data_IF_877246670049
#
_entry.id   IF_877246670049
#
_cell.length_a   1.000
_cell.length_b   1.000
_cell.length_c   1.000
_cell.angle_alpha   90.00
_cell.angle_beta   90.00
_cell.angle_gamma   90.00
#
_symmetry.space_group_name_H-M   'P 1'
#
loop_
_entity.id
_entity.type
_entity.pdbx_description
1 polymer ?
#
# COMPACT_ATOMS: atom_id res chain seq x y z
N UNK A 1 -9.02 -23.32 -25.66
CA UNK A 1 -7.52 -22.88 -25.34
C UNK A 1 -7.41 -22.23 -24.26
N UNK A 2 -6.85 -22.32 -23.19
CA UNK A 2 -6.93 -21.30 -22.48
C UNK A 2 -5.13 -20.90 -22.25
N UNK A 3 -5.92 -19.15 -22.44
CA UNK A 3 -4.62 -18.38 -22.52
C UNK A 3 -3.71 -18.38 -21.31
N UNK A 4 -3.00 -18.85 -21.08
CA UNK A 4 -1.85 -18.97 -19.88
C UNK A 4 -1.12 -17.91 -20.14
N UNK A 5 -1.95 -16.55 -19.52
CA UNK A 5 -1.50 -15.06 -19.21
C UNK A 5 -0.03 -15.57 -18.07
N UNK A 6 1.31 -15.80 -18.77
CA UNK A 6 2.49 -15.79 -18.42
C UNK A 6 3.02 -14.25 -17.99
N UNK A 7 2.71 -13.83 -16.85
CA UNK A 7 3.18 -13.15 -16.26
C UNK A 7 4.85 -13.23 -15.77
N UNK A 8 5.20 -12.81 -17.19
CA UNK A 8 6.80 -13.36 -16.65
C UNK A 8 7.37 -12.41 -16.54
N UNK A 9 8.57 -12.45 -15.33
CA UNK A 9 9.24 -11.55 -15.28
C UNK A 9 9.66 -9.89 -14.64
N UNK A 10 9.61 -9.44 -13.65
CA UNK A 10 9.57 -8.01 -13.58
C UNK A 10 10.84 -7.55 -14.30
N UNK A 11 10.59 -6.61 -15.59
CA UNK A 11 11.62 -6.65 -16.59
C UNK A 11 10.94 -4.94 -16.31
N UNK A 12 12.59 -4.32 -15.92
CA UNK A 12 12.94 -2.67 -15.81
C UNK A 12 12.70 -2.71 -17.86
N UNK A 13 11.81 -2.35 -18.20
CA UNK A 13 10.96 -1.82 -19.43
C UNK A 13 9.46 -1.26 -19.23
N UNK A 14 9.48 -0.13 -19.88
CA UNK A 14 8.11 0.38 -20.03
C UNK A 14 6.95 -0.16 -19.93
N UNK A 15 6.93 -1.53 -19.80
CA UNK A 15 5.65 -2.45 -19.90
C UNK A 15 5.55 -2.86 -18.69
N UNK A 16 6.59 -2.46 -17.78
CA UNK A 16 6.24 -2.64 -16.24
C UNK A 16 6.02 -2.08 -15.04
N UNK A 17 5.66 -0.52 -15.63
CA UNK A 17 5.76 0.74 -14.49
C UNK A 17 3.76 0.51 -14.21
N UNK A 18 3.19 0.24 -15.03
CA UNK A 18 1.70 0.14 -15.09
C UNK A 18 1.37 -1.04 -14.17
N UNK A 19 1.88 -2.08 -14.06
CA UNK A 19 1.86 -3.16 -13.31
C UNK A 19 2.62 -2.62 -11.18
N UNK A 20 3.68 -2.06 -11.46
CA UNK A 20 3.64 -1.43 -10.39
C UNK A 20 3.43 -0.54 -10.03
N UNK A 21 2.50 0.33 -10.51
CA UNK A 21 1.45 1.61 -10.19
C UNK A 21 0.18 0.72 -9.22
N UNK A 22 0.20 -0.56 -9.38
CA UNK A 22 -1.25 -1.57 -8.93
C UNK A 22 -1.00 -2.21 -7.86
N UNK A 23 -1.98 -1.55 -6.80
CA UNK A 23 -1.86 -2.26 -5.62
C UNK A 23 -1.84 -3.81 -5.79
N UNK A 24 -0.87 -4.23 -4.29
CA UNK A 24 -0.61 -5.42 -4.14
C UNK A 24 0.08 -5.87 -5.46
N UNK A 25 1.13 -5.64 -6.15
CA UNK A 25 2.54 -5.87 -6.56
C UNK A 25 3.52 -5.82 -5.73
N UNK A 26 3.55 -7.29 -5.93
CA UNK A 26 4.66 -7.88 -5.53
C UNK A 26 5.71 -8.32 -6.70
N UNK A 27 7.33 -8.05 -6.31
CA UNK A 27 8.14 -8.50 -7.03
C UNK A 27 8.54 -9.70 -7.32
N UNK A 28 7.59 -10.58 -6.63
CA UNK A 28 7.71 -11.82 -7.14
C UNK A 28 6.19 -12.56 -7.50
N UNK A 29 6.11 -12.30 -8.63
CA UNK A 29 4.65 -12.60 -9.31
C UNK A 29 5.39 -14.24 -9.48
N UNK A 30 4.73 -15.28 -9.18
CA UNK A 30 4.63 -16.38 -8.73
C UNK A 30 4.23 -17.15 -10.30
N UNK A 31 5.00 -18.19 -10.79
CA UNK A 31 4.22 -18.61 -12.20
C UNK A 31 2.32 -19.45 -11.58
N UNK A 32 1.79 -19.62 -12.22
CA UNK A 32 0.22 -20.34 -11.54
C UNK A 32 0.71 -21.36 -12.73
N UNK A 33 0.60 -22.57 -11.67
CA UNK A 33 0.46 -24.20 -12.32
C UNK A 33 1.71 -24.46 -11.69
N UNK A 34 1.68 -26.08 -11.16
CA UNK A 34 2.64 -26.73 -11.11
C UNK A 34 2.67 -26.35 -9.66
N UNK A 35 3.59 -27.44 -8.81
CA UNK A 35 3.98 -27.34 -7.26
C UNK A 35 5.28 -26.76 -7.37
N UNK A 36 5.77 -25.55 -6.51
CA UNK A 36 6.63 -24.88 -6.20
C UNK A 36 6.76 -24.57 -5.01
N UNK A 37 8.16 -24.07 -4.79
CA UNK A 37 8.92 -23.25 -3.27
C UNK A 37 9.57 -21.93 -3.78
N UNK A 38 9.69 -21.11 -3.63
CA UNK A 38 10.80 -20.15 -3.44
C UNK A 38 10.71 -19.31 -2.42
N UNK A 39 11.86 -18.47 -2.24
CA UNK A 39 12.56 -17.28 -1.56
C UNK A 39 12.48 -16.17 -2.09
N UNK A 40 11.42 -14.97 -1.62
CA UNK A 40 12.31 -13.85 -2.61
C UNK A 40 11.94 -12.61 -1.52
N UNK A 41 12.56 -11.38 -1.84
CA UNK A 41 12.40 -10.48 -1.14
C UNK A 41 13.03 -9.15 -1.79
N UNK A 42 13.50 -8.20 -0.97
CA UNK A 42 14.28 -7.11 -0.99
C UNK A 42 14.99 -6.73 0.45
N UNK A 43 15.99 -5.54 -0.42
CA UNK A 43 16.74 -4.57 0.69
C UNK A 43 16.94 -3.38 0.11
N UNK A 44 16.62 -2.63 0.90
CA UNK A 44 16.49 -1.98 0.61
C UNK A 44 17.14 -0.22 1.43
N UNK A 45 17.85 0.41 1.42
CA UNK A 45 18.62 1.10 2.22
C UNK A 45 18.31 2.40 1.46
N UNK A 46 18.49 3.90 2.38
CA UNK A 46 18.75 5.37 1.81
C UNK A 46 19.28 6.16 3.12
N UNK A 47 19.81 6.96 2.43
CA UNK A 47 20.01 8.54 3.26
C UNK A 47 18.91 8.96 3.19
N UNK A 48 18.64 10.14 4.44
CA UNK A 48 17.56 10.30 4.69
C UNK A 48 18.05 11.71 5.38
N UNK A 49 17.34 13.10 4.72
CA UNK A 49 17.26 14.27 5.34
C UNK A 49 16.02 14.68 5.08
N UNK A 50 15.49 14.84 6.65
CA UNK A 50 14.08 15.16 6.65
C UNK A 50 13.83 16.43 7.29
N UNK A 51 13.18 18.02 7.31
CA UNK A 51 13.18 19.07 7.91
C UNK A 51 11.77 19.44 8.54
N UNK A 52 11.62 19.57 9.32
CA UNK A 52 10.11 19.99 9.78
C UNK A 52 10.04 21.35 10.79
N UNK A 53 9.89 22.48 10.28
CA UNK A 53 10.03 23.69 10.91
C UNK A 53 11.46 24.16 11.38
N UNK A 54 12.07 23.85 10.38
CA UNK A 54 13.66 24.28 11.15
C UNK A 54 14.36 23.42 11.98
N UNK A 55 13.89 22.41 12.19
CA UNK A 55 14.29 20.79 12.74
C UNK A 55 14.52 19.90 11.77
N UNK A 56 15.91 19.54 11.89
CA UNK A 56 16.63 18.16 10.77
C UNK A 56 17.35 17.55 12.05
N UNK A 57 16.91 16.40 10.66
CA UNK A 57 17.58 15.08 11.01
C UNK A 57 18.28 14.14 10.08
N UNK A 58 19.14 13.71 10.11
CA UNK A 58 19.95 12.76 9.15
C UNK A 58 20.54 11.40 9.43
N UNK A 59 19.88 10.60 8.31
CA UNK A 59 19.49 9.08 8.63
C UNK A 59 19.91 8.46 7.76
N UNK A 60 20.12 7.22 8.74
CA UNK A 60 20.34 5.83 7.24
C UNK A 60 18.73 5.57 7.47
N UNK A 61 18.23 4.72 6.38
CA UNK A 61 16.72 4.16 6.80
C UNK A 61 16.42 2.96 6.18
N UNK A 62 15.84 2.36 6.45
CA UNK A 62 15.35 0.89 5.15
C UNK A 62 14.25 1.37 4.70
N UNK A 63 13.96 0.73 3.23
CA UNK A 63 12.84 0.63 2.83
C UNK A 63 12.42 1.68 1.96
N UNK A 64 13.21 2.67 1.40
CA UNK A 64 12.78 4.10 0.69
C UNK A 64 11.67 4.15 -0.50
N UNK A 65 11.93 2.72 -1.37
CA UNK A 65 11.49 2.70 -2.28
C UNK A 65 10.58 1.00 -2.28
N UNK A 66 10.88 0.27 -2.02
CA UNK A 66 10.53 -1.13 -1.28
C UNK A 66 10.83 -1.51 0.43
N UNK A 67 9.63 -1.84 0.94
CA UNK A 67 9.91 -2.05 1.93
C UNK A 67 11.03 -3.40 2.09
N UNK A 68 12.35 -3.49 3.05
CA UNK A 68 13.01 -4.37 3.13
C UNK A 68 12.08 -5.48 3.86
N UNK A 69 12.46 -6.76 3.37
CA UNK A 69 11.38 -8.11 3.19
C UNK A 69 11.91 -9.27 2.90
N UNK A 70 11.68 -10.33 3.50
CA UNK A 70 12.12 -11.65 3.26
C UNK A 70 10.51 -12.44 3.06
N UNK A 71 10.76 -13.13 2.23
CA UNK A 71 9.19 -14.24 1.69
C UNK A 71 9.39 -15.52 1.42
N UNK A 72 8.39 -16.18 1.46
CA UNK A 72 8.43 -17.73 1.49
C UNK A 72 6.95 -17.89 1.02
N UNK A 73 7.18 -18.36 -0.57
CA UNK A 73 5.91 -18.68 -0.95
C UNK A 73 5.77 -20.20 -1.58
N UNK A 74 5.32 -21.00 -1.09
CA UNK A 74 4.83 -22.16 -1.73
C UNK A 74 3.66 -22.78 -2.47
N UNK A 75 3.52 -23.59 -3.10
CA UNK A 75 2.27 -23.45 -4.00
C UNK A 75 1.97 -25.28 -4.20
N UNK A 76 0.89 -25.93 -4.13
CA UNK A 76 0.95 -27.50 -4.74
C UNK A 76 -0.61 -27.29 -5.98
N UNK A 77 -0.07 -27.92 -6.89
CA UNK A 77 -1.21 -28.51 -7.82
C UNK A 77 -2.18 -29.34 -7.36
N UNK A 78 -2.88 -29.43 -6.50
CA UNK A 78 -4.36 -30.48 -6.53
C UNK A 78 -5.09 -31.39 -7.20
N UNK A 79 -4.77 -30.44 -9.11
CA UNK A 79 -5.48 -31.13 -10.21
C UNK A 79 -6.63 -30.12 -10.06
N UNK A 80 -7.41 -30.71 -11.20
CA UNK A 80 -8.43 -29.78 -11.81
C UNK A 80 -8.71 -28.16 -12.03
N UNK A 81 -7.25 -27.51 -12.21
CA UNK A 81 -7.18 -26.19 -11.77
C UNK A 81 -7.08 -25.68 -10.67
N UNK A 82 -6.83 -26.63 -9.98
CA UNK A 82 -6.91 -26.04 -8.57
C UNK A 82 -5.65 -26.08 -7.68
N UNK A 83 -4.85 -25.25 -6.81
CA UNK A 83 -3.93 -24.68 -6.18
C UNK A 83 -4.07 -24.57 -4.88
N UNK A 84 -3.82 -24.97 -4.13
CA UNK A 84 -2.96 -24.55 -2.51
C UNK A 84 -1.71 -23.77 -2.40
N UNK A 85 -2.02 -22.83 -1.95
CA UNK A 85 -0.74 -22.28 -1.72
C UNK A 85 -0.73 -20.83 -0.19
N UNK A 86 0.76 -21.08 -0.06
CA UNK A 86 0.53 -19.95 1.02
C UNK A 86 2.12 -19.32 0.88
N UNK A 87 1.81 -18.12 1.68
CA UNK A 87 2.50 -16.91 1.77
C UNK A 87 2.96 -16.25 3.13
N UNK A 88 4.49 -16.45 3.21
CA UNK A 88 4.67 -15.86 4.52
C UNK A 88 5.72 -14.41 4.19
N UNK A 89 5.69 -13.39 4.74
CA UNK A 89 6.52 -12.44 4.32
C UNK A 89 6.65 -11.86 5.83
N UNK A 90 7.93 -11.44 6.07
CA UNK A 90 8.63 -10.98 7.26
C UNK A 90 9.10 -9.46 6.78
N UNK A 91 8.32 -8.08 7.45
CA UNK A 91 9.44 -7.27 6.71
C UNK A 91 10.58 -6.85 7.92
N UNK A 92 11.39 -6.18 7.43
CA UNK A 92 13.07 -5.88 8.39
C UNK A 92 13.36 -4.67 8.46
N UNK A 93 14.40 -4.21 9.44
CA UNK A 93 14.82 -2.67 9.03
C UNK A 93 16.27 -3.50 8.59
N UNK A 94 16.72 -3.13 7.03
CA UNK A 94 18.09 -3.63 6.84
C UNK A 94 19.25 -2.37 7.66
N UNK A 95 18.90 -1.35 7.87
CA UNK A 95 19.85 -0.32 8.45
C UNK A 95 20.73 -0.80 10.02
N UNK A 96 19.85 -1.83 10.56
CA UNK A 96 19.98 -2.64 12.08
C UNK A 96 19.59 -3.76 12.45
N UNK A 97 19.13 -4.48 11.25
CA UNK A 97 18.56 -5.81 11.34
C UNK A 97 17.40 -6.12 12.23
N UNK A 98 16.89 -5.48 13.10
CA UNK A 98 16.02 -5.24 13.35
C UNK A 98 14.83 -6.09 12.31
N UNK A 99 13.32 -6.67 13.05
CA UNK A 99 11.99 -6.79 12.44
C UNK A 99 11.68 -5.24 12.38
N UNK A 100 10.68 -5.49 11.37
CA UNK A 100 9.74 -4.49 10.51
C UNK A 100 8.72 -4.03 11.54
N UNK A 101 8.53 -4.63 12.71
CA UNK A 101 7.31 -4.74 13.96
C UNK A 101 8.10 -5.53 14.80
N UNK A 102 8.31 -5.42 15.88
CA UNK A 102 8.58 -6.12 17.51
C UNK A 102 8.00 -6.68 18.13
N UNK A 103 8.00 -8.61 17.91
CA UNK A 103 7.21 -9.73 18.54
C UNK A 103 6.76 -10.30 17.42
N UNK A 104 6.60 -9.85 15.99
CA UNK A 104 5.85 -10.10 15.06
C UNK A 104 7.18 -10.62 13.82
N UNK A 105 7.30 -12.26 13.22
CA UNK A 105 8.27 -12.08 12.74
C UNK A 105 7.63 -12.65 10.88
N UNK A 106 6.01 -12.84 11.00
CA UNK A 106 5.27 -12.25 9.69
C UNK A 106 4.39 -11.36 9.57
N UNK A 107 5.01 -10.43 9.67
CA UNK A 107 4.24 -9.03 10.05
C UNK A 107 3.75 -8.31 9.00
N UNK A 108 3.98 -9.00 7.81
CA UNK A 108 3.78 -8.16 5.99
C UNK A 108 2.27 -9.28 5.90
N UNK A 109 2.61 -10.26 5.57
CA UNK A 109 1.72 -11.27 5.33
C UNK A 109 2.16 -12.96 6.07
N UNK A 110 0.89 -13.26 5.99
CA UNK A 110 0.53 -14.85 6.75
C UNK A 110 -0.46 -15.42 6.24
N UNK A 111 -0.38 -15.93 5.13
CA UNK A 111 -1.80 -16.79 4.80
C UNK A 111 -1.53 -18.27 3.83
N UNK A 112 -2.68 -18.76 4.38
CA UNK A 112 -2.85 -19.96 3.28
C UNK A 112 -3.70 -19.17 2.36
N UNK A 113 -3.96 -20.23 1.11
CA UNK A 113 -5.06 -20.02 -0.29
C UNK A 113 -5.45 -20.93 -0.93
N UNK A 114 -6.59 -21.42 -1.22
CA UNK A 114 -6.85 -21.80 -2.41
C UNK A 114 -7.61 -21.48 -3.52
N UNK A 115 -7.26 -21.87 -4.58
CA UNK A 115 -7.30 -20.88 -5.90
C UNK A 115 -7.71 -21.59 -7.14
N UNK A 116 -8.94 -21.08 -7.66
CA UNK A 116 -9.05 -22.13 -8.95
C UNK A 116 -9.72 -21.18 -9.78
N UNK A 117 -9.32 -21.07 -11.45
CA UNK A 117 -9.95 -20.38 -12.55
C UNK A 117 -11.49 -20.40 -12.30
N UNK A 118 -12.33 -20.91 -12.33
CA UNK A 118 -13.77 -21.07 -12.35
C UNK A 118 -14.30 -20.38 -11.05
N UNK A 119 -13.72 -20.49 -10.01
CA UNK A 119 -14.48 -20.33 -8.97
C UNK A 119 -13.69 -18.71 -8.04
N UNK A 120 -12.80 -18.11 -8.03
CA UNK A 120 -11.48 -17.32 -8.06
C UNK A 120 -10.41 -18.13 -6.57
N UNK A 121 -10.57 -17.07 -5.52
CA UNK A 121 -9.69 -17.24 -5.03
C UNK A 121 -9.89 -17.12 -3.32
N UNK A 122 -9.70 -18.02 -2.23
CA UNK A 122 -10.45 -18.22 -0.89
C UNK A 122 -9.15 -18.39 -0.02
N UNK A 123 -8.65 -17.20 0.55
CA UNK A 123 -7.69 -16.91 1.30
C UNK A 123 -7.86 -16.76 3.05
N UNK A 124 -7.11 -17.49 3.72
CA UNK A 124 -7.23 -17.25 5.12
C UNK A 124 -5.96 -16.35 5.76
N UNK A 125 -5.98 -15.64 7.02
CA UNK A 125 -4.63 -15.54 7.66
C UNK A 125 -4.76 -13.87 7.39
N UNK A 126 -2.81 -13.30 7.61
CA UNK A 126 -2.96 -11.87 7.73
C UNK A 126 -2.37 -11.74 6.37
N UNK A 127 -3.34 -10.55 5.87
CA UNK A 127 -3.08 -10.06 4.56
C UNK A 127 -3.47 -8.46 4.29
N UNK A 128 -3.46 -7.97 2.77
CA UNK A 128 -4.03 -6.93 2.50
C UNK A 128 -5.35 -6.98 2.75
N UNK A 129 -5.83 -5.57 3.18
CA UNK A 129 -6.78 -4.90 3.38
C UNK A 129 -7.62 -4.72 1.96
N UNK A 130 -9.13 -4.86 1.76
CA UNK A 130 -9.83 -4.92 0.33
C UNK A 130 -9.66 -3.66 -0.25
N UNK A 131 -9.53 -2.49 0.67
CA UNK A 131 -9.15 -1.23 0.01
C UNK A 131 -8.11 -0.67 -0.31
N UNK A 132 -7.15 -1.68 -0.59
CA UNK A 132 -5.52 -1.23 -1.18
C UNK A 132 -5.50 -1.51 -2.43
N UNK A 133 -6.94 -1.71 -3.04
CA UNK A 133 -6.68 -1.32 -4.61
C UNK A 133 -6.92 -0.15 -5.16
N UNK A 134 -7.12 0.74 -4.19
CA UNK A 134 -7.68 2.24 -4.76
C UNK A 134 -6.15 2.92 -4.50
N UNK A 135 -5.67 2.84 -3.57
CA UNK A 135 -4.29 3.55 -3.17
C UNK A 135 -2.99 3.41 -4.61
N UNK A 136 -3.51 3.81 -5.64
CA UNK A 136 -2.45 3.88 -7.13
C UNK A 136 -1.55 5.23 -6.63
N UNK A 137 -0.17 4.93 -6.63
CA UNK A 137 0.77 5.73 -6.65
C UNK A 137 2.04 5.30 -7.05
N UNK A 138 2.41 6.56 -7.96
CA UNK A 138 3.95 6.22 -8.49
C UNK A 138 4.85 5.92 -7.26
N UNK A 139 4.91 5.96 -6.41
CA UNK A 139 5.91 5.69 -5.09
C UNK A 139 5.66 4.55 -4.56
N UNK A 140 4.75 3.58 -4.70
CA UNK A 140 4.05 2.38 -4.31
C UNK A 140 3.81 1.80 -3.24
N UNK A 141 3.34 3.14 -2.87
CA UNK A 141 2.38 3.37 -0.74
C UNK A 141 3.56 3.52 -0.27
N UNK A 142 5.15 3.34 -0.38
CA UNK A 142 5.98 3.76 0.23
C UNK A 142 5.88 4.55 1.50
N UNK A 143 5.38 4.35 2.60
CA UNK A 143 5.23 5.08 3.61
C UNK A 143 6.03 6.20 3.78
N UNK A 144 7.03 6.14 3.70
CA UNK A 144 8.50 6.87 3.84
C UNK A 144 8.56 8.20 3.07
N UNK A 145 8.12 7.65 1.56
CA UNK A 145 8.24 8.59 0.15
C UNK A 145 6.88 9.17 -0.09
N UNK A 146 5.76 8.46 -0.06
CA UNK A 146 4.58 9.09 -0.60
C UNK A 146 3.61 9.63 0.08
N UNK A 147 3.28 10.69 -0.19
CA UNK A 147 2.10 11.54 0.09
C UNK A 147 0.70 10.68 0.64
N UNK A 148 0.61 10.04 -0.31
CA UNK A 148 -0.52 9.55 -0.40
C UNK A 148 -0.44 8.56 1.31
N UNK A 149 0.28 7.89 1.09
CA UNK A 149 0.09 6.75 2.48
C UNK A 149 0.06 7.27 3.88
N UNK A 150 0.25 9.04 3.85
CA UNK A 150 0.49 9.55 5.27
C UNK A 150 -0.73 10.43 5.23
N UNK A 151 -1.23 10.89 4.22
CA UNK A 151 -2.56 11.48 4.27
C UNK A 151 -3.86 11.03 4.36
N UNK A 152 -3.87 9.09 4.06
CA UNK A 152 -4.79 8.45 4.16
C UNK A 152 -4.79 8.09 5.92
N UNK A 153 -4.65 8.69 6.72
CA UNK A 153 -5.01 8.86 8.08
C UNK A 153 -6.09 9.57 8.89
N UNK A 154 -6.32 8.51 9.96
CA UNK A 154 -7.48 8.87 11.03
C UNK A 154 -7.43 9.48 12.00
N UNK A 155 -6.25 9.38 12.35
CA UNK A 155 -5.49 9.38 13.68
C UNK A 155 -5.87 11.29 14.15
N UNK A 156 -6.58 12.07 13.19
CA UNK A 156 -6.24 13.37 13.79
C UNK A 156 -7.92 13.82 13.15
N UNK A 157 -8.38 13.15 13.37
CA UNK A 157 -10.04 13.66 12.98
C UNK A 157 -11.08 12.89 14.19
N UNK A 158 -10.73 12.78 15.68
CA UNK A 158 -11.27 12.64 16.57
C UNK A 158 -11.04 11.66 17.75
N UNK A 159 -11.94 11.67 18.94
CA UNK A 159 -11.09 10.86 19.31
C UNK A 159 -11.85 9.41 19.54
N UNK A 160 -12.79 9.19 18.47
CA UNK A 160 -12.97 7.42 17.89
C UNK A 160 -12.79 7.07 16.88
N UNK A 161 -11.57 7.86 16.24
CA UNK A 161 -11.42 7.57 14.39
C UNK A 161 -10.02 6.34 14.75
N UNK A 162 -10.89 5.51 14.01
CA UNK A 162 -9.76 4.00 14.35
C UNK A 162 -8.81 4.23 12.52
N UNK A 163 -7.53 3.93 13.19
CA UNK A 163 -6.78 3.90 12.36
C UNK A 163 -7.22 2.85 10.88
N UNK A 164 -6.93 3.04 9.69
CA UNK A 164 -6.95 2.82 8.42
C UNK A 164 -5.63 1.53 7.72
N UNK A 165 -5.81 0.72 8.13
CA UNK A 165 -4.56 -0.51 8.39
C UNK A 165 -4.42 -1.09 7.10
N UNK A 166 -3.46 -0.94 6.54
CA UNK A 166 -3.16 -1.46 5.12
C UNK A 166 -2.95 -2.81 4.96
N UNK A 167 -2.65 -3.54 6.64
CA UNK A 167 -3.38 -4.70 6.66
C UNK A 167 -3.74 -5.56 8.04
N UNK A 168 -4.37 -6.49 7.75
CA UNK A 168 -5.81 -7.19 8.54
C UNK A 168 -5.38 -8.19 8.81
N UNK A 169 -5.19 -8.53 10.40
CA UNK A 169 -5.15 -9.69 11.16
C UNK A 169 -6.42 -10.68 10.69
N UNK A 170 -6.50 -11.93 11.02
CA UNK A 170 -7.78 -12.52 11.34
C UNK A 170 -8.58 -12.73 10.44
N UNK A 171 -8.02 -12.68 9.00
CA UNK A 171 -9.04 -12.29 7.77
C UNK A 171 -9.42 -13.65 7.00
N UNK A 172 -10.60 -13.39 6.47
CA UNK A 172 -10.38 -14.01 5.18
C UNK A 172 -10.87 -13.36 4.10
N UNK A 173 -10.42 -13.56 2.88
CA UNK A 173 -10.88 -12.81 1.53
C UNK A 173 -11.14 -14.06 0.38
N UNK A 174 -12.19 -13.22 0.10
CA UNK A 174 -12.09 -14.14 -1.56
C UNK A 174 -12.31 -13.09 -2.78
N UNK A 175 -11.92 -13.44 -3.47
CA UNK A 175 -11.05 -12.72 -4.60
C UNK A 175 -11.91 -13.30 -6.13
N UNK A 176 -12.69 -12.88 -6.94
CA UNK A 176 -13.56 -13.58 -8.02
C UNK A 176 -12.48 -13.65 -8.84
N UNK A 177 -12.89 -14.49 -10.01
CA UNK A 177 -12.40 -14.49 -11.34
C UNK A 177 -12.74 -13.57 -12.10
N UNK A 178 -11.47 -12.82 -13.16
CA UNK A 178 -11.93 -11.67 -14.30
C UNK A 178 -13.06 -12.21 -14.79
N UNK A 179 -13.97 -11.88 -14.78
CA UNK A 179 -15.34 -11.75 -15.85
C UNK A 179 -15.43 -10.39 -16.52
N UNK A 180 -15.12 -10.23 -18.30
CA UNK A 180 -15.29 -9.31 -19.22
C UNK A 180 -14.30 -7.90 -18.46
N UNK A 181 -13.72 -8.44 -17.77
CA UNK A 181 -12.32 -7.58 -17.25
C UNK A 181 -12.97 -6.85 -15.70
N UNK A 182 -13.62 -7.09 -15.36
CA UNK A 182 -14.52 -6.97 -13.96
C UNK A 182 -13.64 -8.03 -12.81
N UNK A 183 -13.49 -7.42 -11.70
CA UNK A 183 -13.21 -8.64 -10.30
C UNK A 183 -13.39 -7.94 -9.56
N UNK A 184 -13.58 -8.41 -8.22
CA UNK A 184 -13.83 -8.10 -6.57
C UNK A 184 -13.29 -9.04 -5.98
N UNK A 185 -12.85 -8.49 -4.64
CA UNK A 185 -12.66 -8.71 -3.60
C UNK A 185 -13.50 -8.16 -2.25
N UNK A 186 -13.70 -9.56 -1.88
CA UNK A 186 -14.43 -9.41 -0.64
C UNK A 186 -13.84 -9.78 1.01
N UNK A 187 -13.78 -9.14 2.05
CA UNK A 187 -12.81 -9.33 3.18
C UNK A 187 -13.60 -8.93 4.31
N UNK A 188 -13.22 -10.29 5.26
CA UNK A 188 -13.90 -9.97 6.84
C UNK A 188 -12.97 -10.17 7.85
N UNK A 189 -12.89 -9.88 8.44
CA UNK A 189 -11.68 -9.84 9.41
C UNK A 189 -12.31 -9.79 11.45
N UNK A 190 -11.44 -11.10 12.18
CA UNK A 190 -11.96 -10.81 13.40
C UNK A 190 -11.12 -9.68 13.81
N UNK A 191 -11.38 -9.50 15.14
CA UNK A 191 -10.77 -9.20 16.31
C UNK A 191 -10.40 -10.23 16.96
N UNK A 192 -9.01 -9.73 17.76
CA UNK A 192 -8.09 -10.88 18.33
C UNK A 192 -8.94 -10.58 20.20
N UNK A 193 -9.02 -9.96 20.51
CA UNK A 193 -10.19 -10.09 21.51
C UNK A 193 -11.65 -9.54 21.33
N UNK A 194 -12.67 -10.56 21.60
CA UNK A 194 -14.35 -10.48 20.95
C UNK A 194 -15.11 -10.49 22.30
N UNK A 195 -14.56 -10.05 23.53
CA UNK A 195 -14.99 -10.09 24.56
C UNK A 195 -15.94 -8.24 24.77
N UNK A 196 -15.19 -7.88 23.73
CA UNK A 196 -16.12 -6.32 23.88
C UNK A 196 -16.11 -5.85 22.73
N UNK A 197 -17.57 -5.50 22.57
CA UNK A 197 -17.88 -4.31 21.07
C UNK A 197 -18.34 -5.65 19.90
N UNK A 198 -18.75 -5.20 18.97
CA UNK A 198 -18.23 -6.61 17.89
C UNK A 198 -16.91 -7.13 17.69
N UNK A 199 -17.60 -8.38 17.24
CA UNK A 199 -16.54 -9.39 17.29
C UNK A 199 -15.70 -8.80 15.37
N UNK A 200 -15.89 -8.13 14.78
CA UNK A 200 -15.49 -7.68 13.62
C UNK A 200 -14.50 -6.63 13.83
N UNK A 201 -13.27 -6.57 13.17
CA UNK A 201 -12.12 -5.87 13.20
C UNK A 201 -12.41 -5.27 11.97
N UNK A 202 -12.57 -5.72 10.34
CA UNK A 202 -12.58 -5.53 9.42
C UNK A 202 -13.63 -5.31 8.54
N UNK A 203 -14.10 -5.23 7.61
CA UNK A 203 -15.15 -5.50 6.33
C UNK A 203 -14.75 -4.31 4.93
N UNK A 204 -14.07 -5.60 3.88
CA UNK A 204 -13.98 -4.88 2.90
C UNK A 204 -14.37 -5.44 1.35
N UNK A 205 -14.93 -4.48 0.75
CA UNK A 205 -15.49 -4.71 -0.64
C UNK A 205 -14.53 -4.11 -1.82
N UNK A 206 -14.16 -4.35 -2.74
CA UNK A 206 -13.60 -3.31 -3.96
C UNK A 206 -14.20 -4.23 -4.90
N UNK A 207 -14.59 -2.77 -5.95
CA UNK A 207 -14.80 -3.89 -7.53
C UNK A 207 -13.66 -2.88 -8.54
N UNK A 208 -12.48 -3.64 -9.18
CA UNK A 208 -12.07 -3.55 -10.19
C UNK A 208 -12.99 -3.66 -11.55
N UNK A 209 -11.65 -2.88 -12.24
CA UNK A 209 -11.96 -3.12 -13.97
C UNK A 209 -10.92 -2.69 -14.30
N UNK A 210 -10.43 -4.22 -14.97
CA UNK A 210 -9.06 -3.55 -15.65
C UNK A 210 -9.50 -5.57 -16.37
N UNK A 211 -9.59 -4.47 -18.58
CA UNK A 211 -9.44 -5.18 -19.52
C UNK A 211 -7.89 -6.37 -19.89
N UNK A 212 -8.15 -7.38 -19.74
CA UNK A 212 -7.06 -8.36 -19.94
C UNK A 212 -6.72 -8.27 -21.71
N UNK A 213 -7.18 -7.78 -22.47
CA UNK A 213 -7.38 -7.98 -23.77
C UNK A 213 -7.53 -6.58 -24.91
N UNK A 214 -6.68 -6.30 -25.71
CA UNK A 214 -7.21 -5.35 -26.58
C UNK A 214 -6.62 -3.93 -26.63
N UNK A 215 -5.28 -4.08 -25.80
CA UNK A 215 -4.18 -3.10 -25.63
C UNK A 215 -4.84 -1.78 -24.68
N UNK A 216 -5.82 -2.06 -23.90
CA UNK A 216 -6.75 -1.45 -23.06
C UNK A 216 -5.24 -1.26 -21.69
N UNK A 217 -4.97 -0.28 -21.57
CA UNK A 217 -3.98 -0.37 -20.03
C UNK A 217 -5.20 0.76 -19.05
N UNK A 218 -5.66 0.36 -18.91
CA UNK A 218 -6.80 0.91 -18.01
C UNK A 218 -7.36 0.50 -16.90
N UNK A 219 -6.88 0.78 -15.55
CA UNK A 219 -7.35 0.12 -14.53
C UNK A 219 -8.23 1.27 -13.82
N UNK A 220 -8.96 1.05 -13.66
CA UNK A 220 -10.49 1.66 -12.56
C UNK A 220 -10.73 0.49 -11.29
N UNK A 221 -10.68 1.31 -10.16
CA UNK A 221 -11.39 0.45 -8.92
C UNK A 221 -12.49 1.72 -8.35
N UNK A 222 -13.56 1.11 -7.27
CA UNK A 222 -14.43 1.37 -6.30
C UNK A 222 -14.19 0.43 -5.52
N UNK A 223 -14.09 1.13 -4.14
CA UNK A 223 -13.34 0.26 -2.55
C UNK A 223 -14.51 1.18 -1.58
N UNK A 224 -14.88 0.21 -0.75
CA UNK A 224 -16.02 0.72 0.21
C UNK A 224 -14.98 -0.40 1.65
N UNK A 225 -14.85 -0.03 2.71
CA UNK A 225 -13.93 -0.46 3.69
C UNK A 225 -14.71 -0.03 4.93
N UNK A 226 -14.75 -1.13 6.23
CA UNK A 226 -15.15 -0.68 7.64
C UNK A 226 -14.58 -0.97 8.20
N UNK A 227 -13.65 -0.16 9.46
CA UNK A 227 -12.63 -0.30 10.39
C UNK A 227 -13.13 -0.29 11.47
N UNK A 228 -13.37 -1.45 12.33
CA UNK A 228 -13.71 -1.34 13.58
C UNK A 228 -12.15 -1.06 14.78
N UNK A 229 -11.96 0.01 15.94
CA UNK A 229 -10.90 -0.04 17.01
C UNK A 229 -11.12 -1.63 17.18
N UNK A 230 -9.72 -1.89 17.75
CA UNK A 230 -8.87 -3.28 17.97
C UNK A 230 -8.38 -2.50 18.99
N UNK A 231 -8.89 -2.44 20.94
CA UNK A 231 -7.80 -1.96 21.51
C UNK A 231 -6.38 -2.93 21.59
N UNK A 232 -6.74 -4.22 21.18
CA UNK A 232 -5.28 -4.81 21.18
C UNK A 232 -4.34 -4.79 20.37
N UNK A 233 -4.35 -4.26 18.97
CA UNK A 233 -3.21 -3.32 18.60
C UNK A 233 -2.77 -2.04 18.71
N UNK A 234 -3.55 -1.51 19.66
CA UNK A 234 -2.51 0.02 20.59
C UNK A 234 -2.99 1.00 20.12
N UNK A 235 -3.78 0.80 18.84
CA UNK A 235 -4.25 2.19 17.90
C UNK A 235 -5.20 2.90 18.69
N UNK A 236 -6.56 2.35 19.34
CA UNK A 236 -7.47 3.04 19.80
C UNK A 236 -8.06 2.52 21.21
N UNK A 237 -8.74 2.77 22.04
CA UNK A 237 -9.33 2.28 23.20
C UNK A 237 -10.74 2.20 23.31
N UNK A 238 -11.64 2.36 22.56
CA UNK A 238 -12.78 2.03 22.21
C UNK A 238 -13.42 1.08 21.33
N UNK A 239 -13.85 -0.09 21.39
CA UNK A 239 -13.82 -1.34 20.65
C UNK A 239 -15.38 -0.70 19.58
N UNK A 240 -15.96 -0.60 20.08
CA UNK A 240 -17.36 -0.43 19.49
C UNK A 240 -16.81 1.13 18.43
N UNK A 241 -15.97 1.64 18.23
CA UNK A 241 -15.28 2.83 17.51
C UNK A 241 -15.67 2.19 15.98
N UNK A 242 -16.42 2.73 15.09
CA UNK A 242 -15.64 2.77 13.29
C UNK A 242 -15.73 3.42 12.72
N UNK A 243 -14.62 3.57 11.73
CA UNK A 243 -14.40 3.97 10.69
C UNK A 243 -14.82 3.54 9.41
N UNK A 244 -15.18 4.41 8.75
CA UNK A 244 -15.86 3.81 7.27
C UNK A 244 -15.10 5.04 5.92
N UNK A 245 -14.97 4.19 5.07
CA UNK A 245 -13.77 4.48 4.45
C UNK A 245 -13.85 4.24 2.56
N UNK A 246 -14.14 5.52 1.88
CA UNK A 246 -14.84 4.84 0.37
C UNK A 246 -13.70 5.26 -0.49
N UNK A 247 -13.09 4.98 -1.55
CA UNK A 247 -12.91 4.96 -2.46
C UNK A 247 -12.88 4.54 -4.13
N UNK A 248 -12.03 5.86 -4.75
CA UNK A 248 -11.93 5.47 -6.31
C UNK A 248 -10.51 5.86 -6.85
N UNK A 249 -10.23 4.89 -7.43
CA UNK A 249 -9.35 5.39 -8.32
C UNK A 249 -8.95 4.44 -9.79
N UNK A 250 -8.22 4.97 -10.57
CA UNK A 250 -8.21 5.28 -11.92
C UNK A 250 -6.14 5.09 -11.92
N UNK A 251 -5.86 3.93 -13.20
CA UNK A 251 -4.35 4.45 -13.36
C UNK A 251 -4.41 4.03 -15.33
N UNK A 252 -3.86 4.53 -15.75
CA UNK A 252 -4.20 5.04 -17.24
C UNK A 252 -2.16 4.80 -17.67
N UNK A 253 -2.31 3.54 -18.74
CA UNK A 253 -1.02 3.49 -19.14
C UNK A 253 -1.02 3.93 -20.66
N UNK A 254 -0.25 5.06 -21.32
CA UNK A 254 -0.13 5.46 -22.82
C UNK A 254 1.22 5.19 -23.00
N UNK A 255 1.57 3.74 -22.72
CA UNK A 255 2.98 3.11 -22.65
C UNK A 255 4.25 3.47 -22.02
N UNK A 256 4.70 4.91 -22.48
CA UNK A 256 6.59 5.77 -21.95
C UNK A 256 5.63 6.29 -20.36
N UNK A 257 4.69 6.57 -20.96
CA UNK A 257 3.40 7.53 -19.77
C UNK A 257 2.67 6.71 -18.81
N UNK A 258 2.48 6.51 -17.56
CA UNK A 258 1.57 5.99 -16.59
C UNK A 258 0.89 7.35 -16.19
N UNK A 259 -0.62 7.60 -15.87
CA UNK A 259 -0.85 8.17 -15.21
C UNK A 259 -2.14 7.56 -14.44
N UNK A 260 -2.03 8.34 -13.33
CA UNK A 260 -2.56 7.71 -11.79
C UNK A 260 -3.53 8.91 -10.95
N UNK A 261 -4.57 8.29 -10.75
CA UNK A 261 -5.60 9.64 -9.46
C UNK A 261 -6.70 9.08 -9.03
N UNK A 262 -6.77 9.04 -8.02
CA UNK A 262 -7.46 8.49 -6.44
C UNK A 262 -8.56 9.75 -6.11
N UNK A 263 -9.16 9.06 -5.27
CA UNK A 263 -9.84 9.65 -4.83
C UNK A 263 -10.46 8.76 -3.11
N UNK A 264 -10.45 9.39 -1.65
CA UNK A 264 -10.57 8.73 -0.87
C UNK A 264 -11.62 9.70 -0.14
N UNK A 265 -12.43 9.28 0.90
CA UNK A 265 -13.01 9.34 1.66
C UNK A 265 -13.00 8.86 2.95
N UNK A 266 -13.05 9.39 4.19
CA UNK A 266 -12.37 9.07 5.68
C UNK A 266 -13.26 9.29 6.24
N UNK A 267 -14.68 8.61 6.99
CA UNK A 267 -15.34 8.85 7.20
C UNK A 267 -15.43 8.07 8.88
N UNK A 268 -15.09 8.70 10.00
CA UNK A 268 -15.32 8.40 11.39
C UNK A 268 -16.63 8.52 12.05
N UNK A 269 -17.27 7.18 12.46
CA UNK A 269 -18.83 7.10 13.14
C UNK A 269 -19.55 7.95 14.49
N UNK A 270 -18.39 8.07 14.83
CA UNK A 270 -18.21 9.27 16.58
C UNK A 270 -18.93 10.41 16.54
N UNK A 271 -20.06 10.57 16.90
CA UNK A 271 -20.49 12.16 17.02
C UNK A 271 -19.61 13.29 17.15
N UNK A 272 -19.23 13.85 16.54
CA UNK A 272 -18.34 15.01 16.89
C UNK A 272 -17.20 15.14 15.77
N UNK A 273 -16.67 13.45 15.51
CA UNK A 273 -15.43 13.21 14.75
C UNK A 273 -15.33 14.18 12.99
N UNK A 274 -14.28 14.24 12.75
CA UNK A 274 -14.03 15.17 11.19
C UNK A 274 -14.12 14.48 10.05
N UNK A 275 -14.07 14.40 8.97
CA UNK A 275 -14.29 13.32 7.63
C UNK A 275 -13.19 14.56 7.30
N UNK A 276 -12.32 13.46 6.74
CA UNK A 276 -11.24 13.52 5.46
C UNK A 276 -11.45 13.32 4.11
N UNK A 277 -11.28 14.17 3.31
CA UNK A 277 -11.22 13.85 1.88
C UNK A 277 -9.69 13.94 1.06
N UNK A 278 -9.05 12.78 0.72
CA UNK A 278 -7.90 12.86 0.43
C UNK A 278 -8.28 12.55 -1.54
N UNK A 279 -7.28 13.15 -2.10
CA UNK A 279 -7.43 13.69 -3.39
C UNK A 279 -5.64 13.38 -4.09
N UNK A 280 -5.25 12.09 -4.81
CA UNK A 280 -3.80 12.13 -5.33
C UNK A 280 -4.03 12.29 -6.96
N UNK A 281 -2.95 12.62 -7.72
CA UNK A 281 -2.62 12.67 -8.81
C UNK A 281 -1.12 11.90 -8.84
N UNK A 282 -0.81 11.33 -9.88
CA UNK A 282 0.46 10.80 -10.55
C UNK A 282 0.60 10.51 -11.72
N UNK A 283 2.17 10.59 -11.38
CA UNK A 283 2.70 10.01 -13.21
C UNK A 283 3.51 9.58 -12.70
N UNK A 284 4.43 8.72 -13.85
CA UNK A 284 5.49 7.89 -14.02
C UNK A 284 5.71 7.95 -15.56
N UNK A 285 7.49 8.44 -15.82
CA UNK A 285 7.83 7.84 -17.37
C UNK A 285 9.12 7.50 -17.07
N UNK A 286 9.01 6.27 -18.61
CA UNK A 286 10.35 5.71 -18.39
C UNK A 286 11.38 6.18 -19.96
N UNK A 287 12.63 6.44 -19.50
CA UNK A 287 13.60 6.89 -20.51
C UNK A 287 14.95 5.86 -19.96
N UNK A 288 14.96 5.13 -21.20
CA UNK A 288 15.76 4.00 -21.29
C UNK A 288 16.00 3.10 -19.86
N UNK A 289 17.14 3.54 -18.81
CA UNK A 289 17.21 3.34 -17.31
C UNK A 289 16.50 3.77 -16.64
N UNK A 290 16.38 4.77 -16.38
CA UNK A 290 15.69 6.32 -15.62
C UNK A 290 14.03 5.93 -15.93
N UNK A 291 13.50 5.67 -14.50
CA UNK A 291 12.07 6.23 -14.25
C UNK A 291 11.93 7.16 -13.31
N UNK A 292 11.62 8.09 -14.13
CA UNK A 292 10.88 9.66 -13.13
C UNK A 292 9.60 9.27 -12.85
N UNK A 293 8.93 9.63 -11.51
CA UNK A 293 8.05 9.90 -10.90
C UNK A 293 7.52 11.12 -10.40
N UNK A 294 6.37 11.45 -10.13
CA UNK A 294 5.62 12.47 -9.62
C UNK A 294 4.44 12.51 -9.05
N UNK A 295 4.44 12.84 -7.94
CA UNK A 295 2.97 12.78 -7.07
C UNK A 295 2.69 13.79 -6.70
N UNK A 296 1.18 14.09 -6.20
CA UNK A 296 0.61 15.50 -5.94
C UNK A 296 -0.55 14.75 -5.09
N UNK A 297 -0.29 15.46 -3.86
CA UNK A 297 -1.60 14.78 -2.74
C UNK A 297 -2.25 16.03 -2.30
N UNK A 298 -3.26 16.12 -2.07
CA UNK A 298 -3.93 16.86 -1.29
C UNK A 298 -5.41 16.49 -0.11
N UNK A 299 -5.08 16.96 0.59
CA UNK A 299 -6.19 16.13 1.85
C UNK A 299 -7.00 17.64 2.43
N UNK A 300 -7.96 17.59 2.95
CA UNK A 300 -8.53 18.66 3.69
C UNK A 300 -9.58 17.93 4.59
N UNK A 301 -9.77 18.54 5.68
CA UNK A 301 -11.01 17.71 6.79
C UNK A 301 -12.08 18.61 6.70
N UNK A 302 -13.30 17.93 7.60
CA UNK A 302 -14.33 18.98 7.61
C UNK A 302 -14.05 20.03 9.01
N UNK A 303 -12.67 19.81 9.82
CA UNK A 303 -12.16 20.61 10.83
C UNK A 303 -11.22 22.42 9.88
N UNK A 304 -12.01 22.72 10.65
CA UNK A 304 -11.44 24.55 10.00
C UNK A 304 -10.00 24.52 10.03
N UNK A 305 -9.14 24.70 9.08
CA UNK A 305 -7.47 25.43 9.06
C UNK A 305 -7.16 23.37 9.17
N UNK A 306 -7.39 22.61 8.89
CA UNK A 306 -7.07 21.05 8.61
C UNK A 306 -6.72 20.59 7.17
N UNK A 307 -5.79 21.24 6.59
CA UNK A 307 -5.72 20.77 5.44
C UNK A 307 -4.07 20.54 4.98
N UNK A 308 -3.57 19.70 4.26
CA UNK A 308 -2.17 19.76 3.46
C UNK A 308 -2.23 19.14 2.01
N UNK A 309 -1.32 20.25 1.30
CA UNK A 309 -0.63 19.46 0.15
C UNK A 309 0.54 18.71 0.44
N UNK A 310 0.91 17.92 -0.04
CA UNK A 310 1.60 17.10 -0.56
C UNK A 310 2.33 16.60 -1.98
N UNK A 311 3.40 16.55 -2.33
CA UNK A 311 4.11 16.43 -3.65
C UNK A 311 5.59 15.87 -3.28
N UNK A 312 5.57 14.97 -4.45
CA UNK A 312 7.27 13.95 -4.17
C UNK A 312 7.57 13.66 -5.67
N UNK A 313 8.74 14.62 -6.20
CA UNK A 313 9.58 14.03 -7.48
C UNK A 313 10.55 13.07 -7.24
N UNK A 314 10.66 12.00 -7.90
CA UNK A 314 12.09 11.37 -7.64
C UNK A 314 12.14 10.83 -9.51
N UNK A 315 13.34 9.92 -9.08
CA UNK A 315 14.16 9.08 -10.29
C UNK A 315 14.91 7.52 -9.68
N UNK A 316 14.63 6.48 -10.51
CA UNK A 316 15.10 5.25 -10.33
C UNK A 316 16.18 5.20 -11.74
N UNK A 317 17.31 5.24 -11.30
CA UNK A 317 18.36 4.62 -12.27
C UNK A 317 18.73 2.79 -11.74
N UNK A 318 18.03 2.49 -13.22
CA UNK A 318 18.11 0.42 -12.94
C UNK A 318 19.27 0.46 -13.45
N UNK A 319 20.58 -0.04 -12.53
CA UNK A 319 22.04 -0.66 -12.92
C UNK A 319 21.28 -2.19 -13.45
N UNK A 320 20.41 -2.84 -12.84
CA UNK A 320 19.72 -4.09 -14.10
C UNK A 320 18.69 -3.82 -13.80
N UNK A 321 17.92 -5.02 -13.68
CA UNK A 321 16.33 -5.56 -13.49
C UNK A 321 16.00 -5.75 -12.13
N UNK A 322 16.40 -5.88 -11.38
CA UNK A 322 16.30 -6.28 -10.01
C UNK A 322 17.08 -4.95 -9.02
N UNK A 323 17.97 -3.73 -9.31
CA UNK A 323 18.86 -3.20 -8.46
C UNK A 323 18.68 -1.71 -9.46
N UNK A 324 18.06 -0.86 -8.29
CA UNK A 324 18.19 0.28 -8.78
C UNK A 324 18.98 1.33 -7.80
N UNK A 325 19.31 2.56 -8.34
CA UNK A 325 19.75 3.67 -7.13
C UNK A 325 18.37 4.63 -7.30
N UNK A 326 17.93 5.60 -6.84
CA UNK A 326 17.46 6.12 -6.42
C UNK A 326 17.00 7.98 -5.26
N UNK A 327 16.40 9.02 -6.32
CA UNK A 327 16.93 10.13 -5.55
C UNK A 327 15.09 10.07 -5.21
N UNK A 328 14.68 11.00 -4.38
CA UNK A 328 13.37 11.53 -3.75
C UNK A 328 13.39 12.47 -3.40
N UNK A 329 12.97 13.80 -3.69
CA UNK A 329 12.65 14.94 -3.13
C UNK A 329 10.73 15.31 -3.01
N UNK A 330 10.67 15.62 -1.45
CA UNK A 330 9.17 15.35 -0.93
C UNK A 330 8.64 16.85 0.22
N UNK A 331 8.01 17.69 -0.38
CA UNK A 331 7.20 18.48 -0.09
C UNK A 331 5.80 18.78 0.69
N UNK A 332 5.74 18.72 1.84
CA UNK A 332 4.51 19.03 2.45
C UNK A 332 4.23 20.41 3.30
N UNK A 333 3.40 21.16 2.65
CA UNK A 333 2.48 22.47 3.06
C UNK A 333 1.47 22.04 4.14
N UNK A 334 1.55 22.53 4.89
CA UNK A 334 0.52 22.14 5.96
C UNK A 334 -0.34 23.23 6.33
N UNK A 335 -1.95 23.02 6.60
CA UNK A 335 -2.74 24.28 6.67
C UNK A 335 -2.36 24.95 8.63
N UNK A 336 -3.35 25.53 8.89
CA UNK A 336 -2.47 26.46 10.38
C UNK A 336 -3.18 25.22 11.27
N UNK A 337 -3.97 24.17 11.46
CA UNK A 337 -4.46 23.31 11.96
C UNK A 337 -3.97 21.75 11.63
N UNK A 338 -3.55 21.57 10.32
CA UNK A 338 -2.51 20.20 10.02
C UNK A 338 -1.35 19.89 10.32
N UNK A 339 -0.85 19.04 10.80
CA UNK A 339 0.30 18.04 11.25
C UNK A 339 1.02 17.65 10.61
N UNK A 340 0.80 16.91 9.67
CA UNK A 340 1.12 16.21 8.13
C UNK A 340 2.56 16.11 8.47
N UNK A 341 3.24 14.72 8.21
CA UNK A 341 4.59 14.85 7.76
C UNK A 341 5.19 13.06 7.04
N UNK A 342 6.23 13.05 6.96
CA UNK A 342 6.80 12.51 6.00
C UNK A 342 7.45 11.30 6.66
N UNK A 343 7.83 11.34 7.86
CA UNK A 343 7.92 10.11 8.50
C UNK A 343 7.36 10.56 10.75
N UNK A 344 6.94 9.22 10.70
CA UNK A 344 6.38 9.34 12.47
C UNK A 344 7.61 8.40 13.21
N UNK A 345 8.73 8.19 12.79
CA UNK A 345 9.61 7.41 13.16
C UNK A 345 9.80 7.75 14.09
N UNK A 346 10.92 6.79 15.18
CA UNK A 346 11.51 7.54 16.96
C UNK A 346 12.47 8.30 15.81
N UNK A 347 12.30 9.74 16.75
CA UNK A 347 13.46 10.67 16.56
C UNK A 347 13.77 11.80 15.18
N UNK A 348 12.12 11.54 15.04
CA UNK A 348 11.86 12.25 13.92
C UNK A 348 11.58 13.80 14.42
N UNK A 349 11.38 14.57 14.25
CA UNK A 349 10.91 15.99 14.23
C UNK A 349 9.21 15.87 14.48
N UNK A 350 8.73 16.30 15.89
CA UNK A 350 7.69 16.16 16.14
C UNK A 350 6.65 16.84 15.52
N UNK A 351 5.79 16.66 14.38
CA UNK A 351 4.75 17.27 13.69
C UNK A 351 4.24 18.52 14.42
N UNK A 352 4.16 19.59 13.85
CA UNK A 352 3.44 20.73 14.06
C UNK A 352 2.54 21.32 13.26
N UNK A 353 1.67 21.85 13.85
CA UNK A 353 0.64 22.48 12.40
C UNK A 353 1.25 23.62 12.15
N UNK A 354 0.66 23.84 10.82
CA UNK A 354 1.20 24.97 9.70
C UNK A 354 2.70 24.99 9.37
N UNK A 355 3.21 23.85 10.07
CA UNK A 355 4.44 23.94 9.71
C UNK A 355 4.96 23.29 8.45
N UNK A 356 5.83 23.54 6.97
CA UNK A 356 6.47 22.59 6.04
C UNK A 356 7.27 21.95 6.16
N UNK A 357 7.10 20.84 5.96
CA UNK A 357 7.98 19.42 5.90
C UNK A 357 9.07 19.43 4.61
N UNK A 358 9.64 19.30 4.43
CA UNK A 358 10.75 18.86 3.27
C UNK A 358 11.76 17.68 3.89
N UNK A 359 11.72 16.82 2.76
CA UNK A 359 12.41 15.33 2.90
C UNK A 359 13.34 15.09 1.39
N UNK A 360 14.84 15.01 1.64
CA UNK A 360 15.46 13.94 0.62
C UNK A 360 16.09 12.64 0.81
N UNK A 361 15.28 11.78 0.02
CA UNK A 361 15.91 10.65 -0.04
C UNK A 361 17.12 10.26 -1.34
N UNK A 362 18.15 9.38 -0.16
CA UNK A 362 19.15 9.12 -1.83
C UNK A 362 19.54 7.70 -1.07
N UNK A 363 18.93 6.54 -2.39
CA UNK A 363 19.13 5.47 -1.74
C UNK A 363 19.44 4.31 -3.29
N UNK A 364 19.42 2.99 -2.50
CA UNK A 364 19.47 1.35 -3.29
C UNK A 364 18.72 0.56 -2.91
N UNK A 365 18.63 -0.15 -4.10
CA UNK A 365 17.20 -0.88 -3.73
C UNK A 365 18.19 -2.12 -4.47
N UNK A 366 17.66 -3.51 -3.96
CA UNK A 366 18.08 -4.84 -4.44
C UNK A 366 16.39 -6.06 -4.29
N UNK A 367 16.07 -6.23 -5.26
CA UNK A 367 15.00 -7.58 -5.51
C UNK A 367 15.60 -9.10 -5.71
N UNK A 368 15.55 -9.91 -5.24
CA UNK A 368 15.80 -11.00 -5.26
C UNK A 368 14.61 -12.17 -5.16
#
# INVERSE_FOLDING_TARGET
MAAALLFAHGMAHADGVFQDLLPGFNPGTFPRGGSMFTIYGSVDEYFDHLNSGGQSVNRILSGGTWTSKLGFYGQEDLGGGTIAAFDLEAGFNANDGTFGQTGTLFNRQSTVSLSNPAWGTLSLGKQFGAELQMFVDPFLLNAKISPLAYFSVASDLGKGASYVEARVNNSAMYSSPTFAGFSTQLLYALKSDQSQGPATQNRGLNVTYHPLTGGQNLYLVGSYNQTWCDPGAGTCTDPTVRTDEYGAAMVYDMGRYVFSGSYQLIDPKEGGDYLASVYSLGAAATFGRNLVRASVVYRHTTQDGNHATGATLGEDYFLSKRTALYVRGSLIKNGPQSAMTIDYAAGSPVPKPGVTVTDLAVGIYHNF
#
